data_IF_838546614551
#
_entry.id   IF_838546614551
#
_cell.length_a   1.000
_cell.length_b   1.000
_cell.length_c   1.000
_cell.angle_alpha   90.00
_cell.angle_beta   90.00
_cell.angle_gamma   90.00
#
_symmetry.space_group_name_H-M   'P 1'
#
loop_
_entity.id
_entity.type
_entity.pdbx_description
1 polymer ?
#
# COMPACT_ATOMS: atom_id res chain seq x y z
N UNK A 1 12.11 16.35 36.30
CA UNK A 1 11.15 15.26 35.52
C UNK A 1 11.71 14.97 34.30
N UNK A 2 12.54 13.93 34.54
CA UNK A 2 13.64 14.34 33.26
C UNK A 2 13.05 13.10 31.56
N UNK A 3 13.05 13.66 30.62
CA UNK A 3 12.96 13.03 29.30
C UNK A 3 12.62 11.94 29.02
N UNK A 4 10.98 11.50 28.85
CA UNK A 4 10.64 10.50 27.94
C UNK A 4 11.81 10.33 26.98
N UNK A 5 12.72 10.03 26.55
CA UNK A 5 13.58 9.13 25.19
C UNK A 5 12.96 8.56 24.96
N UNK A 6 11.94 8.67 23.29
CA UNK A 6 11.83 7.50 22.76
C UNK A 6 12.15 6.12 22.40
N UNK A 7 12.67 5.23 23.47
CA UNK A 7 12.72 3.79 23.69
C UNK A 7 12.87 2.73 24.71
N UNK A 8 11.07 3.55 24.95
CA UNK A 8 10.26 1.95 25.55
C UNK A 8 9.07 1.72 24.96
N UNK A 9 9.02 1.21 24.07
CA UNK A 9 7.90 0.41 23.77
C UNK A 9 8.76 -1.25 22.89
N UNK A 10 8.66 -2.44 23.13
CA UNK A 10 8.75 -3.16 22.65
C UNK A 10 10.48 -3.38 21.81
N UNK A 11 11.52 -4.04 22.55
CA UNK A 11 12.53 -3.94 21.43
C UNK A 11 12.19 -4.00 19.73
N UNK A 12 12.35 -3.03 19.24
CA UNK A 12 12.34 -2.86 17.61
C UNK A 12 14.19 -3.12 16.97
N UNK A 13 14.36 -3.84 16.72
CA UNK A 13 15.36 -3.72 15.66
C UNK A 13 15.14 -2.87 14.21
N UNK A 14 16.02 -1.80 14.45
CA UNK A 14 16.08 -0.16 13.80
C UNK A 14 15.82 -1.47 11.88
N UNK A 15 15.00 0.35 11.28
CA UNK A 15 15.12 -0.41 10.05
C UNK A 15 16.52 -0.41 9.39
N UNK A 16 17.74 -0.01 9.52
CA UNK A 16 19.07 -0.38 9.37
C UNK A 16 19.00 -1.66 9.28
N UNK A 17 18.96 -2.35 10.82
CA UNK A 17 18.64 -3.80 11.04
C UNK A 17 18.12 -4.59 10.20
N UNK A 18 16.80 -4.12 10.05
CA UNK A 18 16.05 -4.94 9.10
C UNK A 18 16.61 -5.36 7.61
N UNK A 19 16.87 -3.89 6.86
CA UNK A 19 17.52 -3.77 6.21
C UNK A 19 18.69 -4.68 5.53
N UNK A 20 19.82 -5.12 6.81
CA UNK A 20 20.94 -5.71 6.61
C UNK A 20 20.45 -7.46 6.85
N UNK A 21 19.14 -7.27 7.03
CA UNK A 21 18.93 -8.81 7.97
C UNK A 21 18.30 -8.80 6.35
N UNK A 22 17.08 -8.64 5.67
CA UNK A 22 16.85 -8.56 4.41
C UNK A 22 17.85 -9.00 3.17
N UNK A 23 18.75 -8.44 2.97
CA UNK A 23 20.22 -7.61 2.04
C UNK A 23 20.63 -9.38 2.65
N UNK A 24 21.04 -9.62 3.38
CA UNK A 24 22.10 -10.60 4.14
C UNK A 24 21.12 -12.01 3.86
N UNK A 25 19.88 -11.84 3.81
CA UNK A 25 18.52 -13.18 3.73
C UNK A 25 18.66 -13.69 2.25
N UNK A 26 18.74 -12.52 1.00
CA UNK A 26 19.03 -12.77 -0.07
C UNK A 26 19.96 -13.10 -1.20
N UNK A 27 21.47 -12.36 -0.29
CA UNK A 27 22.52 -12.80 -0.79
C UNK A 27 22.54 -14.06 -0.15
N UNK A 28 22.71 -14.90 0.48
CA UNK A 28 22.58 -16.28 1.12
C UNK A 28 21.49 -17.38 0.00
N UNK A 29 20.50 -16.67 -0.18
CA UNK A 29 19.71 -17.55 -1.26
C UNK A 29 20.30 -17.03 -2.72
N UNK A 30 20.62 -16.47 -2.91
CA UNK A 30 20.90 -16.14 -4.42
C UNK A 30 20.86 -17.10 -5.41
N UNK A 31 21.93 -17.91 -5.31
CA UNK A 31 22.06 -19.23 -6.46
C UNK A 31 21.20 -19.86 -6.76
N UNK A 32 19.98 -20.31 -5.26
CA UNK A 32 18.85 -21.03 -5.38
C UNK A 32 17.75 -19.98 -6.26
N UNK A 33 17.56 -19.08 -5.76
CA UNK A 33 16.55 -18.08 -6.47
C UNK A 33 16.69 -17.71 -7.76
N UNK A 34 18.19 -17.99 -7.97
CA UNK A 34 18.66 -17.68 -9.38
C UNK A 34 18.41 -18.74 -10.50
N UNK A 35 17.99 -20.01 -10.33
CA UNK A 35 17.87 -21.00 -10.85
C UNK A 35 16.13 -21.09 -10.81
N UNK A 36 15.68 -20.70 -9.32
CA UNK A 36 14.07 -21.03 -9.61
C UNK A 36 13.77 -19.81 -10.73
N UNK A 37 14.17 -18.53 -10.84
CA UNK A 37 14.08 -17.80 -11.86
C UNK A 37 14.08 -18.20 -12.78
N UNK A 38 15.24 -18.79 -13.43
CA UNK A 38 15.64 -19.43 -14.37
C UNK A 38 14.73 -20.53 -15.33
N UNK A 39 13.95 -21.15 -14.38
CA UNK A 39 13.26 -22.25 -14.98
C UNK A 39 11.89 -21.41 -14.67
N UNK A 40 11.29 -20.74 -13.91
CA UNK A 40 10.20 -19.69 -13.71
C UNK A 40 9.71 -19.06 -15.11
N UNK A 41 10.68 -18.40 -16.12
CA UNK A 41 10.79 -17.34 -16.96
C UNK A 41 10.63 -18.17 -18.21
N UNK A 42 10.75 -19.64 -17.92
CA UNK A 42 10.60 -20.56 -19.31
C UNK A 42 9.36 -20.87 -19.37
N UNK A 43 8.49 -20.55 -18.34
CA UNK A 43 6.73 -21.32 -17.86
C UNK A 43 5.51 -20.50 -17.65
N UNK A 44 6.28 -19.03 -17.05
CA UNK A 44 5.22 -18.04 -17.04
C UNK A 44 5.29 -16.65 -17.57
N UNK A 45 4.11 -16.65 -18.13
CA UNK A 45 3.57 -15.08 -19.10
C UNK A 45 2.83 -14.20 -18.72
N UNK A 46 2.65 -14.14 -16.67
CA UNK A 46 1.68 -13.55 -16.11
C UNK A 46 2.06 -12.10 -16.05
N UNK A 47 3.69 -12.08 -15.54
CA UNK A 47 3.65 -10.60 -16.07
C UNK A 47 3.96 -9.90 -16.86
N UNK A 48 4.25 -10.24 -18.55
CA UNK A 48 4.23 -9.90 -19.62
C UNK A 48 2.17 -9.47 -19.90
N UNK A 49 1.73 -10.35 -19.77
CA UNK A 49 0.27 -10.36 -20.11
C UNK A 49 -0.58 -9.43 -18.67
N UNK A 50 -0.33 -9.21 -17.82
CA UNK A 50 -0.43 -8.15 -16.59
C UNK A 50 -0.30 -6.70 -16.86
N UNK A 51 1.43 -6.71 -16.86
CA UNK A 51 2.05 -5.45 -17.55
C UNK A 51 1.30 -5.10 -19.25
N UNK A 52 0.80 -5.54 -20.29
CA UNK A 52 0.31 -5.04 -21.27
C UNK A 52 -1.25 -4.93 -21.27
N UNK A 53 -1.88 -5.40 -20.49
CA UNK A 53 -3.09 -5.02 -20.11
C UNK A 53 -3.41 -4.02 -19.17
N UNK A 54 -2.48 -3.31 -18.45
CA UNK A 54 -2.89 -2.29 -17.18
C UNK A 54 -1.99 -1.41 -17.54
N UNK A 55 -0.61 -1.59 -18.35
CA UNK A 55 0.40 -0.04 -18.75
C UNK A 55 -0.13 0.24 -20.75
N UNK A 56 -0.56 -1.35 -21.52
CA UNK A 56 -0.51 -0.91 -22.76
C UNK A 56 0.41 -1.37 -23.39
N UNK A 57 0.30 -2.05 -24.96
CA UNK A 57 1.52 -2.13 -25.24
C UNK A 57 1.46 -0.96 -27.13
N UNK A 58 2.59 -1.71 -27.69
CA UNK A 58 2.88 -1.22 -29.02
C UNK A 58 4.04 0.30 -29.00
N UNK A 59 4.44 0.27 -27.94
CA UNK A 59 5.48 1.04 -27.74
C UNK A 59 7.24 1.23 -26.88
N UNK A 60 8.10 0.58 -27.80
CA UNK A 60 9.35 1.01 -26.35
C UNK A 60 9.28 1.68 -25.52
N UNK A 61 9.30 1.29 -24.22
CA UNK A 61 9.48 1.78 -23.22
C UNK A 61 10.82 1.91 -22.38
N UNK A 62 11.65 3.70 -21.83
CA UNK A 62 12.40 3.16 -20.95
C UNK A 62 11.89 3.49 -19.20
N UNK A 63 12.22 1.56 -18.83
CA UNK A 63 11.68 1.30 -17.42
C UNK A 63 13.03 1.62 -16.79
N UNK A 64 13.02 1.87 -15.13
CA UNK A 64 13.47 1.46 -14.28
C UNK A 64 12.82 -0.08 -13.65
N UNK A 65 13.45 -0.92 -12.86
CA UNK A 65 13.13 -1.82 -12.47
C UNK A 65 13.74 -1.94 -11.25
N UNK A 66 12.77 -1.73 -10.22
CA UNK A 66 13.19 -1.48 -8.68
C UNK A 66 13.08 -2.90 -7.88
N UNK A 67 14.22 -3.55 -7.50
CA UNK A 67 14.01 -4.63 -6.93
C UNK A 67 14.62 -5.85 -8.26
N UNK A 68 15.70 -5.89 -8.90
CA UNK A 68 15.90 -7.17 -9.79
C UNK A 68 15.69 -8.33 -9.83
N UNK A 69 16.35 -8.42 -7.42
CA UNK A 69 16.43 -10.32 -7.84
C UNK A 69 17.42 -10.74 -8.76
N UNK A 70 16.81 -12.05 -9.28
CA UNK A 70 17.49 -12.75 -9.88
C UNK A 70 17.08 -12.40 -11.80
N UNK A 71 16.57 -11.35 -11.85
CA UNK A 71 16.06 -10.60 -13.39
C UNK A 71 14.72 -11.11 -14.04
N UNK A 72 14.11 -11.66 -13.18
CA UNK A 72 12.60 -12.08 -13.53
C UNK A 72 11.67 -11.09 -14.55
N UNK A 73 11.20 -10.26 -13.54
CA UNK A 73 10.56 -8.97 -14.78
C UNK A 73 12.15 -7.72 -15.52
N UNK A 74 13.08 -8.01 -15.24
CA UNK A 74 14.22 -7.30 -16.04
C UNK A 74 13.74 -7.92 -17.48
N UNK A 75 14.22 -9.07 -17.47
CA UNK A 75 14.03 -9.99 -18.15
C UNK A 75 13.10 -10.33 -19.27
N UNK A 76 11.95 -10.07 -18.30
CA UNK A 76 10.45 -9.89 -19.51
C UNK A 76 10.10 -9.00 -20.19
N UNK A 77 10.72 -7.72 -19.52
CA UNK A 77 10.43 -6.57 -20.34
C UNK A 77 11.43 -6.05 -21.18
N UNK A 78 12.24 -6.39 -20.94
CA UNK A 78 13.73 -6.77 -22.28
C UNK A 78 13.00 -7.21 -23.43
N UNK A 79 12.58 -8.26 -23.24
CA UNK A 79 11.91 -9.12 -24.19
C UNK A 79 10.82 -8.60 -24.49
N UNK A 80 10.06 -8.12 -24.14
CA UNK A 80 8.77 -7.07 -24.70
C UNK A 80 9.25 -6.08 -25.05
N UNK A 81 10.57 -5.95 -25.63
CA UNK A 81 11.08 -4.72 -26.36
C UNK A 81 11.44 -3.27 -25.70
N UNK A 82 11.91 -3.42 -24.61
CA UNK A 82 11.71 -2.25 -24.09
C UNK A 82 12.87 -2.17 -23.20
N UNK A 83 13.70 -0.49 -23.14
CA UNK A 83 15.13 -0.23 -22.58
C UNK A 83 14.66 -0.39 -21.26
N UNK A 84 15.57 -1.45 -20.51
CA UNK A 84 15.35 -1.94 -19.13
C UNK A 84 16.82 -1.52 -18.76
N UNK A 85 16.67 -0.43 -17.41
CA UNK A 85 17.39 -0.15 -16.18
C UNK A 85 17.13 -1.00 -15.06
N UNK A 86 18.02 -1.88 -14.00
CA UNK A 86 17.19 -2.99 -13.38
C UNK A 86 18.29 -2.50 -12.28
N UNK A 87 17.49 -2.65 -10.79
CA UNK A 87 18.50 -1.93 -9.63
C UNK A 87 18.25 -3.24 -8.67
N UNK A 88 18.91 -3.87 -7.79
CA UNK A 88 19.08 -4.20 -6.68
C UNK A 88 19.92 -3.68 -5.09
N UNK A 89 19.94 -4.30 -4.62
CA UNK A 89 20.64 -3.69 -3.20
C UNK A 89 21.65 -4.94 -2.91
N UNK A 90 21.20 -6.24 -3.62
CA UNK A 90 22.24 -7.42 -3.17
C UNK A 90 23.63 -7.53 -4.71
N UNK A 91 24.30 -7.32 -4.42
CA UNK A 91 25.62 -7.56 -5.53
C UNK A 91 25.29 -9.44 -6.15
N UNK A 92 25.00 -10.33 -5.42
CA UNK A 92 24.86 -11.59 -5.63
C UNK A 92 23.75 -11.85 -5.91
N UNK A 93 22.36 -11.14 -6.06
CA UNK A 93 21.50 -11.35 -7.09
C UNK A 93 21.72 -10.76 -8.14
N UNK A 94 22.58 -9.67 -8.19
CA UNK A 94 22.62 -8.78 -9.84
C UNK A 94 23.68 -9.68 -10.42
N UNK A 95 24.52 -10.71 -10.36
CA UNK A 95 25.33 -11.43 -10.53
C UNK A 95 24.55 -12.22 -11.02
N UNK A 96 23.80 -13.43 -10.77
CA UNK A 96 22.27 -14.25 -10.87
C UNK A 96 21.69 -13.49 -12.10
N UNK A 97 21.50 -12.61 -12.01
CA UNK A 97 20.25 -11.31 -12.87
C UNK A 97 21.15 -11.11 -14.17
N UNK A 98 22.60 -11.17 -14.21
CA UNK A 98 23.39 -11.21 -15.44
C UNK A 98 23.00 -12.41 -15.84
N UNK A 99 23.46 -13.36 -14.99
CA UNK A 99 23.78 -14.71 -15.82
C UNK A 99 22.63 -15.21 -16.58
N UNK A 100 21.09 -14.97 -15.86
CA UNK A 100 20.08 -15.15 -16.66
C UNK A 100 19.89 -13.91 -17.83
N UNK A 101 19.79 -13.23 -17.87
CA UNK A 101 19.76 -11.85 -18.92
C UNK A 101 21.18 -12.33 -19.84
N UNK A 102 22.06 -13.02 -19.81
CA UNK A 102 22.98 -13.26 -20.70
C UNK A 102 22.47 -14.77 -21.44
N UNK A 103 21.68 -15.72 -20.42
CA UNK A 103 21.25 -17.22 -20.83
C UNK A 103 19.96 -16.99 -22.04
N UNK A 104 18.98 -15.79 -21.68
CA UNK A 104 18.10 -15.38 -22.14
C UNK A 104 18.27 -14.10 -23.53
N UNK A 105 19.56 -13.69 -23.65
CA UNK A 105 19.94 -12.95 -24.36
C UNK A 105 19.30 -11.20 -24.32
N UNK A 106 19.07 -11.01 -23.18
CA UNK A 106 18.64 -10.22 -22.54
C UNK A 106 19.55 -8.70 -22.62
N UNK A 107 19.65 -7.47 -23.57
CA UNK A 107 20.19 -6.54 -22.81
C UNK A 107 19.70 -5.81 -21.68
N UNK A 108 20.35 -5.50 -20.63
CA UNK A 108 19.54 -4.79 -19.88
C UNK A 108 20.79 -4.18 -18.74
N UNK A 109 20.66 -2.81 -18.54
CA UNK A 109 21.44 -2.05 -17.11
C UNK A 109 21.48 -2.38 -15.47
N UNK A 110 22.09 -3.16 -15.47
CA UNK A 110 22.28 -3.71 -14.04
C UNK A 110 22.88 -2.46 -13.00
N UNK A 111 22.30 -1.92 -12.24
CA UNK A 111 22.72 -1.22 -11.37
C UNK A 111 22.54 -1.83 -9.60
N UNK A 112 23.82 -1.68 -9.33
CA UNK A 112 23.79 -1.64 -7.52
C UNK A 112 23.40 -0.38 -7.01
N UNK A 113 22.27 -0.74 -5.98
CA UNK A 113 22.02 -0.06 -5.04
C UNK A 113 20.42 -0.17 -4.68
N UNK A 114 19.99 0.82 -3.60
CA UNK A 114 18.97 0.32 -2.80
C UNK A 114 17.73 1.43 -3.59
N UNK A 115 16.19 0.35 -3.88
CA UNK A 115 15.40 0.93 -4.24
C UNK A 115 14.18 1.83 -3.52
N UNK A 116 14.64 2.30 -2.28
CA UNK A 116 14.41 3.49 -1.32
C UNK A 116 14.93 4.51 -1.75
N UNK A 117 16.47 4.43 -2.57
CA UNK A 117 17.09 5.81 -2.27
C UNK A 117 17.76 5.37 -3.96
N UNK A 118 17.55 5.39 -5.07
CA UNK A 118 18.05 5.16 -5.96
C UNK A 118 18.99 5.65 -6.62
N UNK A 119 19.14 7.25 -6.27
CA UNK A 119 19.94 8.09 -7.16
C UNK A 119 20.04 8.02 -8.15
N UNK A 120 18.59 7.99 -8.70
CA UNK A 120 18.74 7.89 -10.31
C UNK A 120 17.90 9.62 -10.40
N UNK A 121 18.00 10.27 -11.73
CA UNK A 121 17.21 11.32 -11.94
C UNK A 121 15.99 11.38 -11.94
N UNK A 122 15.04 12.23 -11.71
CA UNK A 122 13.51 12.56 -12.05
C UNK A 122 13.95 12.55 -13.31
N UNK A 123 12.16 12.33 -13.57
CA UNK A 123 11.72 12.56 -15.27
C UNK A 123 11.90 11.76 -15.86
N UNK A 124 12.76 10.43 -15.27
CA UNK A 124 13.86 9.93 -17.03
C UNK A 124 12.95 8.67 -17.04
N UNK A 125 12.11 8.48 -16.66
CA UNK A 125 11.51 6.90 -17.19
C UNK A 125 10.27 6.80 -17.61
N UNK A 126 9.62 6.06 -18.67
CA UNK A 126 8.65 5.87 -18.94
C UNK A 126 7.29 5.26 -17.61
N UNK A 127 8.15 4.39 -17.63
CA UNK A 127 7.68 3.22 -16.31
C UNK A 127 8.83 3.19 -15.34
N UNK A 128 8.17 2.75 -14.25
CA UNK A 128 8.89 2.55 -12.86
C UNK A 128 7.99 1.08 -12.58
N UNK A 129 8.78 0.23 -12.47
CA UNK A 129 8.51 -1.21 -12.23
C UNK A 129 8.98 -1.83 -11.14
N UNK A 130 8.18 -2.67 -9.76
CA UNK A 130 8.27 -2.97 -8.87
C UNK A 130 7.88 -4.34 -8.95
N UNK A 131 8.51 -5.61 -8.86
CA UNK A 131 7.91 -7.44 -9.06
C UNK A 131 8.51 -7.78 -7.71
N UNK A 132 7.41 -7.86 -6.23
CA UNK A 132 7.94 -8.64 -5.76
C UNK A 132 8.94 -8.26 -4.82
N UNK A 133 9.29 -6.45 -4.51
CA UNK A 133 9.96 -6.02 -4.31
C UNK A 133 9.45 -5.41 -2.76
N UNK A 134 8.37 -4.57 -2.91
CA UNK A 134 7.91 -3.81 -1.67
C UNK A 134 7.57 -4.22 -0.60
N UNK A 135 6.99 -6.02 -0.87
CA UNK A 135 6.99 -6.44 0.63
C UNK A 135 8.42 -6.76 1.28
N UNK A 136 9.68 -6.33 0.85
CA UNK A 136 10.55 -6.55 1.56
C UNK A 136 11.47 -5.09 1.95
N UNK A 137 10.49 -3.93 1.48
CA UNK A 137 11.15 -2.97 1.86
C UNK A 137 11.15 -2.05 3.14
N UNK A 138 11.92 -1.61 3.91
CA UNK A 138 11.68 -1.17 5.07
C UNK A 138 10.88 0.10 4.91
N UNK A 139 11.00 1.42 4.52
CA UNK A 139 10.51 2.36 4.05
C UNK A 139 9.43 2.84 2.90
N UNK A 140 8.45 1.82 2.54
CA UNK A 140 7.22 1.81 1.60
C UNK A 140 7.05 3.35 0.92
N UNK A 141 6.77 3.58 1.72
CA UNK A 141 6.39 5.61 1.84
C UNK A 141 7.75 6.05 0.81
N UNK A 142 8.75 6.36 1.31
CA UNK A 142 9.81 6.98 0.67
C UNK A 142 10.32 6.13 -0.88
N UNK A 143 10.41 5.05 -0.77
CA UNK A 143 10.99 3.94 -1.98
C UNK A 143 9.43 4.28 -2.93
N UNK A 144 8.01 4.39 -3.12
CA UNK A 144 6.98 4.86 -3.78
C UNK A 144 7.29 5.80 -4.08
N UNK A 145 7.34 6.67 -3.22
CA UNK A 145 7.49 8.14 -3.28
C UNK A 145 8.95 8.87 -4.49
N UNK A 146 10.15 8.08 -4.36
CA UNK A 146 10.98 7.73 -4.80
C UNK A 146 10.70 7.64 -6.63
N UNK A 147 10.08 6.15 -6.41
CA UNK A 147 9.32 5.94 -7.84
C UNK A 147 8.67 6.37 -8.56
N UNK A 148 7.39 7.33 -8.07
CA UNK A 148 7.03 8.49 -8.60
C UNK A 148 7.74 9.73 -9.40
N UNK A 149 9.04 10.15 -8.34
CA UNK A 149 9.78 10.85 -8.81
C UNK A 149 10.49 10.42 -9.99
N UNK A 150 10.81 9.24 -9.92
CA UNK A 150 11.46 8.78 -11.43
C UNK A 150 10.89 8.80 -12.82
N UNK A 151 8.94 8.70 -12.94
CA UNK A 151 8.26 8.92 -13.82
C UNK A 151 8.23 10.32 -14.45
N UNK A 152 8.19 10.01 -15.85
CA UNK A 152 7.91 11.37 -16.50
C UNK A 152 6.25 11.70 -16.80
N UNK A 153 6.21 12.80 -16.83
CA UNK A 153 4.65 13.11 -16.97
C UNK A 153 3.71 12.26 -17.48
N UNK A 154 2.83 11.47 -17.42
CA UNK A 154 2.10 10.79 -18.28
C UNK A 154 2.58 9.23 -18.27
N UNK A 155 3.63 8.98 -17.50
CA UNK A 155 3.90 7.71 -16.89
C UNK A 155 3.63 6.58 -16.36
N UNK A 156 4.19 5.35 -15.75
CA UNK A 156 3.61 4.63 -15.27
C UNK A 156 4.21 3.55 -14.58
N UNK A 157 3.63 3.96 -12.69
CA UNK A 157 4.24 3.10 -11.84
C UNK A 157 3.55 1.92 -11.61
N UNK A 158 4.02 0.35 -11.71
CA UNK A 158 3.37 -0.55 -12.02
C UNK A 158 4.11 -1.48 -10.63
N UNK A 159 3.47 -2.09 -10.18
CA UNK A 159 3.68 -2.64 -8.46
C UNK A 159 2.76 -4.51 -8.83
N UNK A 160 3.38 -5.06 -8.83
CA UNK A 160 3.32 -6.28 -8.74
C UNK A 160 3.39 -7.34 -7.30
N UNK A 161 2.72 -7.44 -6.61
CA UNK A 161 3.29 -7.89 -5.18
C UNK A 161 2.21 -8.46 -4.36
N UNK A 162 2.98 -9.33 -3.25
CA UNK A 162 2.12 -10.22 -2.64
C UNK A 162 2.09 -9.79 -1.22
N UNK A 163 0.95 -9.94 -0.57
CA UNK A 163 0.74 -9.99 1.31
C UNK A 163 1.50 -11.38 2.11
N UNK A 164 2.84 -11.28 1.15
CA UNK A 164 3.42 -12.65 1.92
C UNK A 164 4.06 -12.75 3.32
N UNK A 165 3.60 -13.96 4.39
CA UNK A 165 3.83 -13.68 5.58
C UNK A 165 2.94 -12.92 6.48
N UNK A 166 1.93 -12.03 6.08
CA UNK A 166 0.87 -11.48 6.60
C UNK A 166 0.07 -12.08 7.80
N UNK A 167 0.31 -13.46 7.72
CA UNK A 167 -0.31 -14.29 8.73
C UNK A 167 0.33 -14.53 10.06
N UNK A 168 1.73 -13.64 9.91
CA UNK A 168 2.47 -13.74 11.04
C UNK A 168 1.88 -12.36 12.02
N UNK A 169 1.37 -11.42 11.33
CA UNK A 169 0.45 -10.22 12.44
C UNK A 169 -0.81 -9.55 11.89
N UNK A 170 -1.86 -10.21 11.11
CA UNK A 170 -2.96 -10.13 10.39
C UNK A 170 -3.75 -11.47 10.54
N UNK A 171 -4.68 -11.16 11.74
CA UNK A 171 -5.47 -12.30 11.40
C UNK A 171 -6.74 -12.65 10.28
N UNK A 172 -6.88 -12.31 9.37
CA UNK A 172 -7.38 -11.98 8.32
C UNK A 172 -6.47 -13.04 7.62
N UNK A 173 -4.96 -12.79 7.15
CA UNK A 173 -4.53 -13.43 6.33
C UNK A 173 -4.10 -15.15 7.18
N UNK A 174 -4.34 -15.05 8.91
CA UNK A 174 -3.92 -16.39 9.00
C UNK A 174 -5.38 -17.07 8.80
N UNK A 175 -6.30 -16.98 8.89
CA UNK A 175 -7.44 -17.63 8.36
C UNK A 175 -7.34 -17.98 7.13
N UNK A 176 -6.68 -16.85 6.15
CA UNK A 176 -6.80 -17.37 4.93
C UNK A 176 -5.48 -18.38 4.66
N UNK A 177 -4.77 -18.54 5.41
CA UNK A 177 -4.02 -19.47 5.10
C UNK A 177 -3.75 -20.89 5.64
N UNK A 178 -4.69 -21.00 6.47
CA UNK A 178 -5.86 -21.84 7.11
C UNK A 178 -6.38 -22.75 6.40
N UNK A 179 -7.36 -21.89 5.53
CA UNK A 179 -8.47 -22.25 4.73
C UNK A 179 -7.54 -23.26 3.58
N UNK A 180 -6.14 -22.34 2.80
CA UNK A 180 -5.74 -22.70 1.76
C UNK A 180 -5.04 -23.96 2.20
N UNK A 181 -4.59 -24.14 3.46
CA UNK A 181 -3.80 -25.10 3.56
C UNK A 181 -4.95 -26.61 3.92
N UNK A 182 -6.09 -26.22 3.98
CA UNK A 182 -7.17 -27.23 4.06
C UNK A 182 -7.51 -27.97 2.95
N UNK A 183 -7.21 -27.24 1.63
CA UNK A 183 -7.53 -27.32 0.20
C UNK A 183 -6.67 -27.91 -0.64
N UNK A 184 -5.50 -27.45 -0.17
CA UNK A 184 -4.32 -27.60 -1.35
C UNK A 184 -2.82 -28.43 -0.75
N UNK A 185 -2.13 -29.21 -1.18
CA UNK A 185 -0.83 -29.44 -0.83
C UNK A 185 0.08 -28.28 -0.76
N UNK A 186 1.03 -28.52 0.19
CA UNK A 186 2.15 -27.81 0.37
C UNK A 186 2.56 -27.24 -1.46
N UNK A 187 2.73 -28.32 -2.02
CA UNK A 187 3.25 -27.94 -3.25
C UNK A 187 2.69 -27.32 -4.21
N UNK A 188 1.20 -27.39 -4.32
CA UNK A 188 0.32 -26.78 -5.41
C UNK A 188 0.28 -25.25 -4.50
N UNK A 189 0.59 -25.18 -3.40
CA UNK A 189 0.92 -23.72 -2.97
C UNK A 189 2.25 -22.93 -3.30
N UNK A 190 2.82 -23.34 -3.73
CA UNK A 190 4.46 -22.89 -4.25
C UNK A 190 4.42 -22.57 -5.20
N UNK A 191 4.03 -20.95 -5.93
CA UNK A 191 4.05 -20.17 -6.79
C UNK A 191 5.48 -20.70 -7.84
N UNK A 192 6.40 -21.14 -7.31
CA UNK A 192 7.44 -20.93 -7.96
C UNK A 192 8.64 -22.82 -7.19
N UNK A 193 9.36 -22.94 -8.31
CA UNK A 193 10.12 -24.56 -7.58
C UNK A 193 10.82 -24.21 -6.41
N UNK A 194 11.20 -24.42 -5.31
CA UNK A 194 11.90 -24.08 -4.50
C UNK A 194 13.43 -25.28 -4.83
N UNK A 195 14.27 -23.93 -5.39
CA UNK A 195 15.56 -24.55 -6.30
C UNK A 195 16.54 -24.36 -4.61
N UNK A 196 17.32 -24.92 -3.97
CA UNK A 196 18.20 -24.66 -3.12
C UNK A 196 17.78 -24.36 -1.71
N UNK A 197 16.20 -25.24 -0.98
CA UNK A 197 15.91 -24.84 -0.23
C UNK A 197 15.83 -23.84 0.89
N UNK A 198 15.52 -22.80 0.45
CA UNK A 198 15.55 -21.11 0.45
C UNK A 198 14.88 -21.22 2.09
N UNK A 199 15.14 -20.89 2.69
CA UNK A 199 15.14 -20.81 4.56
C UNK A 199 13.47 -19.79 4.16
N UNK A 200 12.49 -19.93 3.96
CA UNK A 200 11.23 -19.33 4.04
C UNK A 200 10.68 -18.76 5.67
N UNK A 201 11.42 -19.57 6.30
CA UNK A 201 11.11 -19.66 7.79
C UNK A 201 11.76 -18.37 8.20
N UNK A 202 13.36 -18.26 7.72
CA UNK A 202 14.11 -17.07 8.19
C UNK A 202 13.28 -15.96 7.67
N UNK A 203 12.97 -15.54 6.60
CA UNK A 203 12.64 -14.61 5.40
C UNK A 203 11.12 -14.18 6.54
N UNK A 204 10.23 -15.59 6.75
CA UNK A 204 9.37 -14.75 7.63
C UNK A 204 9.15 -14.00 8.93
N UNK A 205 10.56 -14.89 9.45
CA UNK A 205 10.90 -13.84 10.66
C UNK A 205 11.19 -12.65 11.11
N UNK A 206 12.26 -11.88 9.28
CA UNK A 206 12.52 -10.51 9.15
C UNK A 206 11.45 -9.99 8.83
N UNK A 207 10.48 -10.58 7.98
CA UNK A 207 9.23 -9.88 7.64
C UNK A 207 8.34 -9.10 8.64
N UNK A 208 8.19 -10.03 9.76
CA UNK A 208 7.28 -9.68 10.59
C UNK A 208 7.43 -8.51 11.42
N UNK A 209 8.87 -8.09 11.05
CA UNK A 209 9.59 -6.82 11.56
C UNK A 209 9.15 -5.36 10.62
N UNK A 210 8.63 -5.68 9.32
CA UNK A 210 8.78 -4.68 8.15
C UNK A 210 7.20 -4.16 8.58
N UNK A 211 6.89 -2.95 8.17
CA UNK A 211 5.84 -2.05 8.37
C UNK A 211 4.97 -2.77 7.48
N UNK A 212 5.14 -2.95 5.88
CA UNK A 212 4.32 -3.43 5.18
C UNK A 212 3.56 -4.59 5.79
N UNK A 213 3.99 -5.22 6.20
CA UNK A 213 3.34 -6.46 7.32
C UNK A 213 2.16 -6.34 7.88
N UNK A 214 1.91 -4.73 8.20
CA UNK A 214 1.14 -4.45 9.39
C UNK A 214 0.22 -3.94 8.68
N UNK A 215 0.25 -3.40 7.05
CA UNK A 215 -0.67 -2.60 6.68
C UNK A 215 -1.87 -3.66 5.89
N UNK A 216 -2.54 -2.85 5.29
CA UNK A 216 -3.80 -3.63 4.41
C UNK A 216 -3.01 -3.56 2.72
N UNK A 217 -2.97 -4.21 2.29
CA UNK A 217 -2.23 -3.91 0.46
C UNK A 217 -3.22 -4.60 -0.11
N UNK A 218 -3.84 -4.13 -1.35
CA UNK A 218 -2.98 -2.87 -2.18
C UNK A 218 -4.02 -1.57 -1.72
N UNK A 219 -4.48 -1.65 -0.35
CA UNK A 219 -5.38 -0.55 0.06
C UNK A 219 -4.27 0.34 0.19
N UNK A 220 -3.23 0.22 1.18
CA UNK A 220 -2.34 1.19 1.20
C UNK A 220 -1.60 1.60 0.20
N UNK A 221 -1.43 1.35 -0.96
CA UNK A 221 -1.05 1.58 -1.95
C UNK A 221 -1.88 2.71 -2.88
N UNK A 222 -3.29 2.47 -2.87
CA UNK A 222 -4.13 3.04 -3.55
C UNK A 222 -4.54 3.96 -2.29
N UNK A 223 -4.15 4.21 -1.33
CA UNK A 223 -4.20 5.63 -0.32
C UNK A 223 -3.17 6.79 -0.73
N UNK A 224 -1.66 6.08 -0.57
CA UNK A 224 -0.59 6.39 -0.81
C UNK A 224 -0.58 7.16 -2.10
N UNK A 225 -1.04 7.02 -3.00
CA UNK A 225 -0.80 7.39 -4.17
C UNK A 225 -1.74 8.58 -4.45
N UNK A 226 -3.45 8.40 -3.96
CA UNK A 226 -3.60 9.07 -4.01
C UNK A 226 -3.55 10.58 -2.86
N UNK A 227 -2.78 10.36 -1.90
CA UNK A 227 -2.24 11.32 -1.36
C UNK A 227 -0.92 12.30 -1.83
N UNK A 228 -0.01 11.45 -2.77
CA UNK A 228 0.66 12.19 -4.19
C UNK A 228 0.32 12.88 -5.20
N UNK A 229 -1.20 12.81 -4.81
CA UNK A 229 -2.40 13.63 -5.69
C UNK A 229 -2.12 12.47 -7.71
N UNK A 230 -2.01 11.25 -7.19
CA UNK A 230 -2.13 10.04 -8.84
C UNK A 230 -3.59 9.82 -8.22
N UNK A 231 -4.26 9.81 -9.88
CA UNK A 231 -5.81 9.98 -9.58
C UNK A 231 -5.84 8.57 -10.54
N UNK A 232 -5.44 7.97 -11.69
CA UNK A 232 -5.48 7.05 -12.73
C UNK A 232 -5.01 5.95 -11.86
N UNK A 233 -5.44 5.20 -10.95
CA UNK A 233 -5.08 4.08 -10.61
C UNK A 233 -6.13 2.94 -10.65
N UNK A 234 -5.09 1.64 -11.29
CA UNK A 234 -6.11 0.34 -11.42
C UNK A 234 -5.56 -0.73 -10.17
N UNK A 235 -6.37 -1.30 -9.99
CA UNK A 235 -5.80 -2.43 -8.93
C UNK A 235 -6.35 -4.19 -9.79
N UNK A 236 -6.00 -4.79 -9.52
CA UNK A 236 -5.97 -6.39 -10.22
C UNK A 236 -5.47 -7.31 -8.98
N UNK A 237 -6.73 -8.15 -8.79
CA UNK A 237 -6.18 -9.53 -7.81
C UNK A 237 -5.61 -10.05 -8.61
N UNK A 238 -4.65 -10.99 -8.40
CA UNK A 238 -3.73 -12.59 -9.18
C UNK A 238 -4.15 -13.39 -8.74
N UNK A 239 -4.86 -13.68 -7.67
CA UNK A 239 -4.95 -14.95 -6.78
C UNK A 239 -6.00 -15.75 -7.85
N UNK A 240 -5.68 -16.93 -8.07
CA UNK A 240 -6.24 -17.74 -8.59
C UNK A 240 -7.65 -18.13 -7.94
N UNK A 241 -7.60 -18.37 -6.53
CA UNK A 241 -8.99 -18.35 -5.40
C UNK A 241 -9.01 -16.95 -5.01
N UNK A 242 -10.11 -16.39 -4.76
CA UNK A 242 -10.82 -15.39 -3.86
C UNK A 242 -10.92 -15.68 -2.80
N UNK A 243 -10.43 -15.34 -1.95
CA UNK A 243 -11.08 -15.60 -0.26
C UNK A 243 -11.35 -13.73 0.29
N UNK A 244 -12.43 -14.54 1.26
CA UNK A 244 -13.42 -13.27 1.63
C UNK A 244 -13.60 -13.65 3.61
N UNK A 245 -12.80 -12.66 4.18
CA UNK A 245 -13.13 -12.34 5.39
C UNK A 245 -14.23 -11.84 5.98
N UNK A 246 -15.13 -12.38 6.74
CA UNK A 246 -16.09 -11.86 7.82
C UNK A 246 -15.91 -10.87 8.63
N UNK A 247 -15.79 -8.97 8.72
CA UNK A 247 -15.05 -8.47 9.63
C UNK A 247 -16.30 -8.19 10.40
N UNK A 248 -15.99 -7.57 11.46
CA UNK A 248 -17.21 -6.71 12.24
C UNK A 248 -18.28 -5.20 11.19
N UNK A 249 -16.92 -4.90 10.29
CA UNK A 249 -17.76 -3.63 9.47
C UNK A 249 -17.98 -4.87 7.87
N UNK A 250 -17.91 -5.52 8.25
CA UNK A 250 -18.60 -6.66 6.67
C UNK A 250 -17.88 -7.59 6.27
N UNK A 251 -17.75 -7.56 4.78
CA UNK A 251 -17.43 -8.41 4.28
C UNK A 251 -16.01 -7.85 3.15
N UNK A 252 -14.80 -8.45 3.58
CA UNK A 252 -13.51 -7.75 2.92
C UNK A 252 -12.94 -9.17 2.09
N UNK A 253 -12.61 -8.10 0.60
CA UNK A 253 -11.24 -9.72 0.16
C UNK A 253 -10.40 -9.35 0.82
N UNK A 254 -9.75 -10.55 0.53
CA UNK A 254 -8.09 -10.58 1.21
C UNK A 254 -7.08 -11.36 0.29
N UNK A 255 -6.24 -10.73 -0.73
CA UNK A 255 -6.07 -10.97 -1.60
C UNK A 255 -4.48 -10.91 -1.45
N UNK A 256 -3.87 -12.44 -1.89
CA UNK A 256 -2.61 -12.77 -0.96
C UNK A 256 -1.63 -12.01 -2.24
N UNK A 257 -1.80 -12.06 -3.47
CA UNK A 257 -1.20 -11.52 -4.47
C UNK A 257 -1.94 -10.83 -5.37
N UNK A 258 -1.22 -9.41 -6.01
CA UNK A 258 -2.41 -8.44 -7.10
C UNK A 258 -1.32 -7.58 -7.49
N UNK A 259 -1.83 -7.02 -8.58
CA UNK A 259 -0.94 -5.62 -8.86
C UNK A 259 -2.04 -4.03 -9.39
N UNK A 260 -1.06 -3.02 -9.07
CA UNK A 260 -1.27 -1.89 -8.79
C UNK A 260 -0.25 -0.98 -10.14
N UNK A 261 -1.43 -0.58 -10.76
CA UNK A 261 -1.11 0.16 -11.98
C UNK A 261 -1.72 1.69 -11.55
N UNK A 262 -0.32 2.71 -11.76
CA UNK A 262 -0.56 4.16 -11.81
C UNK A 262 -0.02 4.79 -12.12
N UNK A 263 -0.83 5.88 -12.67
CA UNK A 263 -0.43 6.62 -14.63
C UNK A 263 0.09 8.24 -13.31
N UNK A 264 1.31 8.81 -13.94
CA UNK A 264 1.24 9.77 -13.63
C UNK A 264 0.49 11.15 -14.13
N UNK A 265 0.05 12.25 -13.85
CA UNK A 265 -0.53 13.27 -14.51
C UNK A 265 0.09 13.77 -15.73
N UNK A 266 0.04 14.44 -16.94
CA UNK A 266 0.81 15.14 -17.88
C UNK A 266 1.36 16.33 -17.32
N UNK A 267 0.38 16.72 -16.57
CA UNK A 267 1.23 18.36 -16.34
C UNK A 267 2.46 18.36 -15.72
N UNK A 268 3.33 18.89 -15.80
CA UNK A 268 4.67 19.07 -15.55
C UNK A 268 5.30 20.43 -14.03
N UNK A 269 3.89 19.92 -13.21
CA UNK A 269 4.14 20.54 -12.02
C UNK A 269 4.40 19.08 -10.55
N UNK A 270 5.55 18.70 -11.31
CA UNK A 270 6.05 17.43 -10.38
C UNK A 270 6.82 17.97 -8.88
N UNK A 271 6.62 18.92 -8.88
CA UNK A 271 6.76 19.57 -7.31
C UNK A 271 5.77 19.83 -6.96
N UNK A 272 4.42 20.33 -7.12
CA UNK A 272 3.36 19.70 -6.37
C UNK A 272 2.71 18.16 -5.68
N UNK A 273 3.78 17.24 -6.96
CA UNK A 273 3.43 15.56 -6.33
C UNK A 273 4.62 15.43 -5.21
N UNK A 274 6.21 15.93 -4.70
CA UNK A 274 6.52 15.81 -4.31
C UNK A 274 6.79 16.66 -3.16
N UNK A 275 6.26 18.00 -3.12
CA UNK A 275 6.12 19.02 -2.52
C UNK A 275 4.75 18.57 -1.66
N UNK A 276 4.04 17.82 -1.92
CA UNK A 276 3.28 17.34 -1.23
C UNK A 276 4.03 16.02 -0.33
N UNK A 277 5.20 15.48 0.41
CA UNK A 277 5.72 14.69 1.48
C UNK A 277 4.99 15.98 3.05
N UNK A 278 4.68 17.02 2.86
CA UNK A 278 3.81 17.71 3.86
C UNK A 278 2.10 17.70 3.62
N UNK A 279 1.82 16.79 2.50
CA UNK A 279 0.64 15.80 2.45
C UNK A 279 0.09 15.01 3.62
N UNK A 280 1.13 14.58 4.13
CA UNK A 280 0.81 13.41 5.37
C UNK A 280 0.85 14.53 6.74
N UNK A 281 0.93 15.63 6.88
CA UNK A 281 1.20 16.80 7.81
C UNK A 281 -0.31 17.32 7.21
N UNK A 282 -1.07 17.78 6.35
CA UNK A 282 -2.01 18.19 5.71
C UNK A 282 -3.15 17.58 5.62
N UNK A 283 -3.18 16.25 5.27
CA UNK A 283 -3.85 15.78 5.81
C UNK A 283 -4.03 14.99 6.99
N UNK A 284 -3.03 14.87 7.70
CA UNK A 284 -3.24 14.71 9.31
C UNK A 284 -3.71 15.90 9.94
N UNK A 285 -3.53 16.90 9.52
CA UNK A 285 -4.08 18.42 9.50
C UNK A 285 -5.72 18.38 9.78
N UNK A 286 -5.95 17.94 8.49
CA UNK A 286 -7.58 17.73 8.24
C UNK A 286 -8.28 16.57 8.65
N UNK A 287 -7.30 15.67 9.09
CA UNK A 287 -7.87 14.43 9.26
C UNK A 287 -7.89 14.80 11.06
N UNK A 288 -7.09 15.37 12.03
CA UNK A 288 -6.91 16.16 13.16
C UNK A 288 -8.16 17.18 13.16
N UNK A 289 -8.13 17.92 12.59
CA UNK A 289 -9.88 18.89 12.59
C UNK A 289 -10.70 18.05 12.45
N UNK A 290 -11.21 17.19 11.25
CA UNK A 290 -12.31 16.40 11.64
C UNK A 290 -12.46 14.89 12.81
N UNK A 291 -11.60 14.54 13.64
CA UNK A 291 -11.46 14.03 14.69
C UNK A 291 -11.59 14.89 15.97
N UNK A 292 -11.37 16.09 15.77
CA UNK A 292 -11.19 17.16 17.49
C UNK A 292 -12.89 17.13 16.69
N UNK A 293 -13.35 17.46 15.65
CA UNK A 293 -15.04 17.92 15.67
C UNK A 293 -15.69 16.75 16.06
N UNK A 294 -15.19 16.04 15.64
CA UNK A 294 -16.03 14.66 17.05
C UNK A 294 -15.92 14.51 17.94
N UNK A 295 -14.79 14.82 18.60
CA UNK A 295 -14.17 14.75 20.29
C UNK A 295 -15.33 14.82 21.29
N UNK A 296 -16.36 15.44 21.26
CA UNK A 296 -17.33 15.59 22.44
C UNK A 296 -18.49 14.39 22.25
N UNK A 297 -18.92 14.15 23.69
CA UNK A 297 -20.08 13.24 23.30
C UNK A 297 -21.49 13.58 22.59
N UNK A 298 -21.94 15.31 22.99
CA UNK A 298 -22.68 15.75 22.37
C UNK A 298 -22.69 15.91 20.38
N UNK A 299 -21.62 16.21 20.32
CA UNK A 299 -21.14 15.77 18.58
C UNK A 299 -21.06 14.49 18.09
N UNK A 300 -21.22 13.19 18.90
CA UNK A 300 -20.81 12.12 18.76
C UNK A 300 -22.20 11.98 18.66
N UNK A 301 -23.55 12.21 19.03
CA UNK A 301 -24.41 11.50 19.31
C UNK A 301 -25.60 12.61 18.42
N UNK A 302 -24.75 13.60 17.76
CA UNK A 302 -25.44 14.67 17.04
C UNK A 302 -25.21 13.67 15.25
N UNK A 303 -23.67 13.65 15.37
CA UNK A 303 -23.28 12.60 14.49
C UNK A 303 -24.04 11.28 13.74
N UNK A 304 -24.33 10.91 14.93
CA UNK A 304 -25.09 9.14 14.98
C UNK A 304 -26.93 9.76 14.44
N UNK A 305 -27.04 10.84 14.85
CA UNK A 305 -28.47 11.28 14.00
C UNK A 305 -28.35 11.12 13.18
N UNK A 306 -27.70 12.22 12.50
CA UNK A 306 -27.45 12.97 11.14
C UNK A 306 -27.22 11.56 10.22
N UNK A 307 -26.62 10.58 10.93
CA UNK A 307 -26.53 9.03 10.09
C UNK A 307 -27.85 8.43 9.32
N UNK A 308 -28.25 8.38 10.28
CA UNK A 308 -30.03 7.95 10.22
C UNK A 308 -30.52 9.34 8.67
N UNK A 309 -30.69 9.97 9.41
CA UNK A 309 -31.41 11.60 8.12
C UNK A 309 -30.80 12.74 8.65
N UNK A 310 -30.79 13.41 7.38
CA UNK A 310 -30.73 15.35 7.42
C UNK A 310 -31.78 15.74 8.40
N UNK A 311 -31.54 16.47 9.31
CA UNK A 311 -32.04 17.06 10.30
C UNK A 311 -32.04 18.61 10.73
N UNK A 312 -32.91 19.42 10.90
CA UNK A 312 -32.79 20.56 11.13
C UNK A 312 -32.27 20.91 12.63
N UNK A 313 -31.70 21.87 13.16
CA UNK A 313 -31.15 22.35 14.86
C UNK A 313 -32.95 21.93 15.80
N UNK A 314 -33.93 22.21 15.18
CA UNK A 314 -35.24 22.16 15.95
C UNK A 314 -34.75 20.22 16.38
N UNK A 315 -35.12 19.64 14.89
CA UNK A 315 -35.57 18.23 15.34
C UNK A 315 -34.40 17.30 15.94
N UNK A 316 -32.99 18.04 16.14
CA UNK A 316 -31.58 18.12 16.63
C UNK A 316 -32.10 17.96 18.06
N UNK A 317 -32.41 19.33 18.40
CA UNK A 317 -32.95 19.81 20.17
C UNK A 317 -34.01 18.72 20.73
N UNK A 318 -34.96 18.39 19.96
CA UNK A 318 -35.69 17.61 20.36
C UNK A 318 -35.76 16.11 20.77
N UNK A 319 -34.77 16.08 19.38
CA UNK A 319 -34.31 13.96 19.93
C UNK A 319 -33.26 14.19 20.94
N UNK A 320 -32.28 15.24 21.59
CA UNK A 320 -31.20 15.34 22.08
C UNK A 320 -31.34 15.51 23.37
N UNK A 321 -32.42 16.77 23.61
CA UNK A 321 -32.97 17.18 24.61
C UNK A 321 -31.03 18.25 24.98
N UNK A 322 -30.91 18.91 24.22
CA UNK A 322 -29.44 19.58 24.33
C UNK A 322 -30.49 21.45 23.68
N UNK A 323 -29.67 22.10 24.40
CA UNK A 323 -29.99 23.52 24.50
C UNK A 323 -29.62 24.12 23.32
N UNK A 324 -30.51 24.85 22.31
CA UNK A 324 -30.48 24.76 20.78
C UNK A 324 -29.33 26.01 20.60
N UNK A 325 -29.21 26.67 21.44
CA UNK A 325 -27.35 27.52 21.41
C UNK A 325 -26.46 26.55 21.47
N UNK A 326 -25.90 25.52 22.12
CA UNK A 326 -25.22 24.10 21.97
C UNK A 326 -25.34 23.37 20.69
N UNK A 327 -26.32 23.23 20.41
CA UNK A 327 -26.86 22.62 19.11
C UNK A 327 -26.13 22.93 18.08
N UNK A 328 -26.92 24.53 17.79
CA UNK A 328 -26.26 25.41 16.95
C UNK A 328 -24.77 25.56 17.03
N UNK A 329 -23.57 26.03 18.04
CA UNK A 329 -22.42 25.90 18.24
C UNK A 329 -21.56 24.46 17.54
N UNK A 330 -22.22 23.45 18.38
CA UNK A 330 -21.49 22.36 18.07
C UNK A 330 -21.75 21.92 16.18
N UNK A 331 -23.42 21.79 15.48
CA UNK A 331 -22.99 22.08 14.65
C UNK A 331 -21.97 22.81 13.51
N UNK A 332 -22.09 24.41 14.03
CA UNK A 332 -20.78 25.09 13.71
C UNK A 332 -19.42 24.29 13.81
N UNK A 333 -18.86 24.26 15.07
CA UNK A 333 -17.60 23.57 14.94
C UNK A 333 -17.75 22.02 14.28
N UNK A 334 -18.46 21.07 13.93
CA UNK A 334 -18.84 20.03 13.01
C UNK A 334 -18.81 20.34 11.28
N UNK A 335 -19.10 21.45 11.26
CA UNK A 335 -19.04 22.22 9.50
C UNK A 335 -17.84 22.63 9.05
N UNK A 336 -16.98 23.36 10.21
CA UNK A 336 -15.43 24.14 10.03
C UNK A 336 -14.55 22.81 10.10
N UNK A 337 -15.08 21.62 10.66
CA UNK A 337 -14.06 20.02 10.58
C UNK A 337 -14.73 19.32 9.65
N UNK A 338 -15.50 20.03 8.62
CA UNK A 338 -15.95 19.00 7.84
C UNK A 338 -16.96 18.08 7.41
N UNK A 339 -17.32 18.04 9.10
CA UNK A 339 -18.07 16.29 9.10
C UNK A 339 -19.94 16.63 8.89
N UNK A 340 -19.83 18.12 8.67
CA UNK A 340 -21.13 17.87 8.57
C UNK A 340 -21.37 19.41 7.49
N UNK A 341 -22.41 19.68 6.32
CA UNK A 341 -23.19 20.14 5.54
C UNK A 341 -24.30 20.72 6.25
N UNK A 342 -24.57 22.19 5.35
CA UNK A 342 -25.82 22.75 5.88
C UNK A 342 -26.75 23.35 4.08
N UNK A 343 -27.86 22.66 4.32
CA UNK A 343 -28.20 23.10 3.23
C UNK A 343 -29.30 24.14 3.33
N UNK A 344 -29.91 25.30 2.71
CA UNK A 344 -31.39 26.63 3.29
C UNK A 344 -32.69 25.03 2.98
N UNK A 345 -33.47 25.46 3.85
CA UNK A 345 -34.55 24.71 3.60
C UNK A 345 -35.58 26.05 4.08
N UNK A 346 -36.33 26.67 3.42
CA UNK A 346 -36.95 27.72 3.08
C UNK A 346 -35.83 28.76 4.80
N UNK A 347 -37.12 28.90 6.09
CA UNK A 347 -36.67 29.56 6.87
C UNK A 347 -35.95 28.86 7.69
N UNK A 348 -35.18 27.78 8.22
CA UNK A 348 -34.57 26.87 8.61
C UNK A 348 -33.41 26.25 7.63
N UNK A 349 -31.49 26.03 8.40
CA UNK A 349 -30.80 24.81 7.97
C UNK A 349 -31.04 23.62 8.30
N UNK A 350 -31.01 22.92 7.47
CA UNK A 350 -31.19 21.44 7.32
C UNK A 350 -29.75 21.15 7.16
N UNK A 351 -29.38 20.18 8.08
CA UNK A 351 -27.66 19.67 8.40
C UNK A 351 -28.19 18.01 8.09
N UNK A 352 -26.86 17.58 6.91
CA UNK A 352 -26.49 16.21 6.47
C UNK A 352 -24.92 15.97 6.67
N UNK A 353 -24.53 14.48 7.21
CA UNK A 353 -23.10 14.42 7.13
C UNK A 353 -22.89 14.42 5.98
N UNK A 354 -21.64 14.93 5.65
CA UNK A 354 -20.67 15.24 4.73
C UNK A 354 -20.39 13.76 3.76
N UNK A 355 -19.87 13.07 4.60
CA UNK A 355 -19.88 11.78 4.00
C UNK A 355 -20.38 10.60 5.55
N UNK A 356 -21.35 9.96 4.83
CA UNK A 356 -22.26 8.89 6.04
C UNK A 356 -21.43 8.03 6.21
N UNK A 357 -20.51 7.06 5.54
CA UNK A 357 -20.03 6.40 5.14
C UNK A 357 -18.82 6.19 6.00
N UNK A 358 -17.83 7.26 5.77
CA UNK A 358 -16.44 7.40 6.32
C UNK A 358 -17.08 8.05 8.18
N UNK A 359 -18.08 8.85 8.01
CA UNK A 359 -18.28 8.76 9.76
C UNK A 359 -18.74 8.00 10.13
N UNK A 360 -19.46 7.16 9.31
CA UNK A 360 -20.37 6.24 10.14
C UNK A 360 -19.26 4.80 10.27
N UNK A 361 -17.80 4.70 9.58
CA UNK A 361 -16.60 3.47 10.17
C UNK A 361 -15.96 4.60 11.24
N UNK A 362 -15.99 5.88 11.40
CA UNK A 362 -15.47 6.39 12.21
C UNK A 362 -16.09 6.11 14.02
N UNK A 363 -17.11 6.02 13.86
CA UNK A 363 -18.31 5.70 15.44
C UNK A 363 -18.06 4.32 15.55
N UNK A 364 -18.28 3.31 14.35
CA UNK A 364 -17.94 1.73 14.73
C UNK A 364 -16.66 1.78 15.27
N UNK A 365 -15.36 2.23 14.77
CA UNK A 365 -14.21 2.23 15.11
C UNK A 365 -13.68 2.33 16.27
N UNK A 366 -14.73 3.72 16.78
CA UNK A 366 -14.36 4.10 18.28
C UNK A 366 -15.07 3.49 19.14
N UNK A 367 -16.07 2.72 18.95
CA UNK A 367 -16.86 1.70 19.61
C UNK A 367 -16.37 0.63 19.79
N UNK A 368 -15.70 0.03 18.93
CA UNK A 368 -14.94 -1.35 19.11
C UNK A 368 -13.35 -1.16 19.64
N UNK A 369 -13.02 0.09 19.65
CA UNK A 369 -11.55 0.41 20.48
C UNK A 369 -12.37 0.59 22.57
N UNK A 370 -13.27 1.35 22.37
CA UNK A 370 -13.79 1.47 24.04
C UNK A 370 -14.76 -0.42 24.37
N UNK A 371 -15.16 -1.11 23.71
CA UNK A 371 -15.48 -2.08 23.85
C UNK A 371 -14.32 -3.57 24.61
N UNK A 372 -13.46 -2.79 24.19
CA UNK A 372 -11.73 -3.63 24.43
C UNK A 372 -11.22 -3.27 25.39
N UNK A 373 -12.08 -2.31 26.43
CA UNK A 373 -11.25 -1.89 27.81
C UNK A 373 -11.85 -2.31 28.92
N UNK A 374 -12.98 -2.92 28.64
CA UNK A 374 -14.24 -3.91 29.51
C UNK A 374 -13.51 -5.17 29.87
N UNK A 375 -12.36 -5.54 29.66
CA UNK A 375 -12.09 -7.39 29.93
C UNK A 375 -10.33 -7.25 30.13
#
# INVERSE_FOLDING_TARGET
>A
MSDLTKEQVIGRISDAEVQKEVTGFWEDNARGYGLSTRMYLKTSDCLEKMFSRMVGTGRCLKIADMGSGAGYSSITLSAMGHDVTSMDISPKMLEQARWNADYYGADIDFVLGNAENPGLESCSFDAVVANDTLFTICDPGKAVSEWVRLLRPGGFLFIADGNYFFDTTLEEYRQRSDYMRTKYSKEELEIRPDIGNIDYQRLRGICRNLYVNRIRRPSWETWFLMELGIKEIKIESTDSEHFTYLSRLGKMSVPMTYAVCARTPFSCRQNEVLDRHPAFESGMTGAKSAVSALATEDRIRIAALLSASPMSVKEIQEVTGLPQNLVSYDLRIMKEGGIVRAERAGRSSVYSLTDADAVGCMLEAARSLSSRRIT
#
